data_IF_866826418770
#
_entry.id   IF_866826418770
#
_cell.length_a   1.000
_cell.length_b   1.000
_cell.length_c   1.000
_cell.angle_alpha   90.00
_cell.angle_beta   90.00
_cell.angle_gamma   90.00
#
_symmetry.space_group_name_H-M   'P 1'
#
loop_
_entity.id
_entity.type
_entity.pdbx_description
1 polymer ?
#
# COMPACT_ATOMS: atom_id res chain seq x y z
N UNK A 1 14.97 14.44 -16.66
CA UNK A 1 14.91 12.62 -16.84
C UNK A 1 13.81 11.98 -15.54
N UNK A 2 13.76 12.63 -14.25
CA UNK A 2 12.71 12.39 -13.27
C UNK A 2 11.33 13.08 -13.67
N UNK A 3 11.13 14.02 -14.04
CA UNK A 3 9.99 14.87 -14.22
C UNK A 3 9.37 14.29 -15.54
N UNK A 4 10.12 13.66 -16.88
CA UNK A 4 9.13 13.25 -17.64
C UNK A 4 8.89 11.76 -16.99
N UNK A 5 9.70 11.01 -15.88
CA UNK A 5 8.98 9.84 -15.70
C UNK A 5 7.85 9.92 -14.95
N UNK A 6 7.84 11.13 -14.15
CA UNK A 6 6.48 11.62 -12.88
C UNK A 6 5.23 11.66 -14.03
N UNK A 7 5.66 12.57 -14.96
CA UNK A 7 4.39 12.83 -16.34
C UNK A 7 4.24 11.69 -16.90
N UNK A 8 4.66 10.51 -17.24
CA UNK A 8 4.38 9.33 -17.62
C UNK A 8 3.45 8.87 -16.81
N UNK A 9 4.48 8.73 -15.67
CA UNK A 9 3.25 7.83 -14.43
C UNK A 9 1.87 8.38 -14.42
N UNK A 10 1.96 10.04 -14.21
CA UNK A 10 0.36 10.73 -13.99
C UNK A 10 -0.28 10.48 -15.15
N UNK A 11 0.31 10.21 -16.27
CA UNK A 11 -0.92 10.31 -17.56
C UNK A 11 -1.19 8.75 -17.71
N UNK A 12 -0.20 7.52 -17.41
CA UNK A 12 -0.91 6.28 -17.58
C UNK A 12 -1.38 6.02 -16.34
N UNK A 13 -1.05 6.82 -15.30
CA UNK A 13 -2.51 6.22 -14.53
C UNK A 13 -3.51 6.99 -14.43
N UNK A 14 -3.79 7.78 -14.95
CA UNK A 14 -4.72 8.31 -15.44
C UNK A 14 -5.74 8.24 -16.31
N UNK A 15 -4.92 7.57 -17.30
CA UNK A 15 -5.58 6.93 -18.68
C UNK A 15 -6.08 5.60 -18.28
N UNK A 16 -5.50 4.58 -17.56
CA UNK A 16 -5.63 3.25 -16.80
C UNK A 16 -6.81 3.53 -16.72
N UNK A 17 -6.80 4.32 -14.75
CA UNK A 17 -8.43 4.84 -14.44
C UNK A 17 -9.39 4.78 -15.10
N UNK A 18 -9.37 5.83 -15.85
CA UNK A 18 -10.67 6.43 -16.92
C UNK A 18 -11.03 5.25 -17.88
N UNK A 19 -9.74 4.19 -18.16
CA UNK A 19 -10.23 3.08 -19.43
C UNK A 19 -11.05 1.92 -18.16
N UNK A 20 -10.33 1.46 -17.61
CA UNK A 20 -10.88 0.59 -16.93
C UNK A 20 -12.31 1.06 -15.96
N UNK A 21 -12.39 2.40 -15.57
CA UNK A 21 -13.64 2.86 -14.82
C UNK A 21 -14.90 2.80 -15.65
N UNK A 22 -14.88 2.99 -17.01
CA UNK A 22 -15.71 2.54 -18.11
C UNK A 22 -16.55 1.59 -18.47
N UNK A 23 -15.65 0.51 -17.94
CA UNK A 23 -16.29 -0.91 -18.24
C UNK A 23 -17.01 -1.58 -17.04
N UNK A 24 -16.27 -1.06 -16.00
CA UNK A 24 -16.73 -1.12 -14.79
C UNK A 24 -17.95 -0.74 -14.27
N UNK A 25 -18.08 0.74 -14.83
CA UNK A 25 -19.57 1.45 -14.70
C UNK A 25 -20.89 0.17 -15.55
N UNK A 26 -20.34 -0.09 -16.56
CA UNK A 26 -21.13 -0.75 -17.24
C UNK A 26 -21.53 -2.28 -16.39
N UNK A 27 -20.69 -2.82 -16.27
CA UNK A 27 -20.75 -4.30 -15.43
C UNK A 27 -21.38 -4.00 -14.28
N UNK A 28 -21.39 -2.51 -13.41
CA UNK A 28 -22.40 -2.27 -12.33
C UNK A 28 -23.83 -2.32 -12.60
N UNK A 29 -23.80 -1.25 -14.13
CA UNK A 29 -25.51 -1.88 -14.78
C UNK A 29 -26.03 -3.22 -14.52
N UNK A 30 -24.97 -4.05 -15.43
CA UNK A 30 -25.34 -5.26 -15.88
C UNK A 30 -26.16 -5.91 -14.48
N UNK A 31 -25.31 -5.85 -13.50
CA UNK A 31 -25.93 -6.49 -11.90
C UNK A 31 -26.82 -6.17 -11.57
N UNK A 32 -27.10 -4.34 -11.45
CA UNK A 32 -28.84 -4.08 -11.37
C UNK A 32 -29.46 -4.75 -12.54
N UNK A 33 -29.53 -4.89 -13.16
CA UNK A 33 -30.40 -6.07 -14.14
C UNK A 33 -30.29 -7.25 -13.69
N UNK A 34 -29.42 -8.26 -13.77
CA UNK A 34 -29.57 -9.64 -12.89
C UNK A 34 -30.13 -9.34 -11.98
N UNK A 35 -30.06 -8.24 -10.73
CA UNK A 35 -30.93 -8.60 -9.66
C UNK A 35 -32.42 -8.37 -10.21
N UNK A 36 -32.82 -7.58 -10.95
CA UNK A 36 -33.99 -7.55 -11.22
C UNK A 36 -34.96 -8.63 -11.97
N UNK A 37 -34.03 -9.53 -12.57
CA UNK A 37 -33.94 -10.89 -13.01
C UNK A 37 -34.25 -12.10 -11.97
N UNK A 38 -34.29 -11.67 -10.77
CA UNK A 38 -34.03 -12.66 -9.66
C UNK A 38 -33.05 -13.64 -9.63
N UNK A 39 -31.46 -13.60 -10.37
CA UNK A 39 -30.75 -14.15 -10.83
C UNK A 39 -30.33 -14.82 -8.93
N UNK A 40 -29.92 -15.85 -8.87
CA UNK A 40 -29.76 -16.34 -7.41
C UNK A 40 -28.43 -15.07 -6.57
N UNK A 41 -28.43 -14.67 -5.23
CA UNK A 41 -28.39 -13.48 -5.09
C UNK A 41 -26.61 -13.76 -4.65
N UNK A 42 -26.06 -15.24 -4.29
CA UNK A 42 -25.11 -15.39 -4.12
C UNK A 42 -24.08 -15.41 -5.09
N UNK A 43 -24.15 -15.32 -6.08
CA UNK A 43 -23.15 -15.44 -7.28
C UNK A 43 -23.12 -13.82 -7.70
N UNK A 44 -24.84 -12.78 -7.48
CA UNK A 44 -24.35 -11.71 -7.79
C UNK A 44 -22.95 -11.00 -6.31
N UNK A 45 -23.50 -11.12 -5.21
CA UNK A 45 -22.79 -10.80 -3.96
C UNK A 45 -21.34 -11.37 -4.11
N UNK A 46 -20.98 -12.02 -5.11
CA UNK A 46 -19.58 -12.48 -5.31
C UNK A 46 -18.85 -11.83 -6.29
N UNK A 47 -19.82 -11.45 -7.29
CA UNK A 47 -19.19 -10.24 -8.91
C UNK A 47 -19.38 -8.82 -7.98
N UNK A 48 -20.40 -8.56 -7.56
CA UNK A 48 -20.52 -7.34 -6.64
C UNK A 48 -19.04 -7.24 -5.97
N UNK A 49 -18.70 -8.03 -5.33
CA UNK A 49 -17.29 -7.45 -4.51
C UNK A 49 -15.60 -7.70 -5.62
N UNK A 50 -16.08 -8.60 -6.32
CA UNK A 50 -14.84 -8.20 -7.26
C UNK A 50 -14.96 -7.07 -8.24
N UNK A 51 -16.11 -6.39 -8.05
CA UNK A 51 -16.41 -5.13 -9.33
C UNK A 51 -15.84 -4.13 -8.13
N UNK A 52 -15.96 -4.22 -6.85
CA UNK A 52 -16.10 -3.41 -6.45
C UNK A 52 -14.20 -3.15 -5.52
N UNK A 53 -13.37 -4.01 -5.85
CA UNK A 53 -12.10 -4.34 -5.62
C UNK A 53 -11.62 -3.84 -7.22
N UNK A 54 -12.04 -4.00 -7.96
CA UNK A 54 -12.06 -2.70 -9.58
C UNK A 54 -12.05 -1.85 -9.60
N UNK A 55 -13.23 -0.92 -8.85
CA UNK A 55 -13.36 0.39 -8.29
C UNK A 55 -12.16 1.33 -7.28
N UNK A 56 -11.77 0.04 -6.50
CA UNK A 56 -10.43 0.71 -5.31
C UNK A 56 -9.32 0.70 -6.03
N UNK A 57 -9.31 -0.30 -6.69
CA UNK A 57 -8.26 -0.19 -8.05
C UNK A 57 -7.99 0.93 -8.68
N UNK A 58 -9.30 1.02 -9.66
CA UNK A 58 -9.40 2.32 -10.57
C UNK A 58 -9.02 3.43 -9.70
N UNK A 59 -9.42 4.15 -8.08
CA UNK A 59 -9.56 4.92 -7.68
C UNK A 59 -8.16 5.69 -7.12
N UNK A 60 -7.43 4.44 -6.95
CA UNK A 60 -5.93 4.77 -6.13
C UNK A 60 -4.81 5.00 -7.56
N UNK A 61 -5.44 4.03 -9.01
CA UNK A 61 -4.72 5.07 -10.07
C UNK A 61 -4.86 6.83 -10.57
N UNK A 62 -6.58 6.92 -9.93
CA UNK A 62 -6.28 7.82 -10.38
C UNK A 62 -6.16 8.97 -9.69
N UNK A 63 -5.79 8.85 -8.17
CA UNK A 63 -5.21 9.72 -7.06
C UNK A 63 -3.59 9.66 -7.71
N UNK A 64 -2.99 8.78 -8.09
CA UNK A 64 -1.47 9.23 -8.57
C UNK A 64 -1.17 9.84 -8.98
N UNK A 65 -2.76 10.03 -10.41
CA UNK A 65 -2.62 11.64 -11.06
C UNK A 65 -2.79 12.80 -10.85
N UNK A 66 -3.44 12.66 -9.83
CA UNK A 66 -3.85 14.57 -8.60
C UNK A 66 -2.95 14.89 -7.81
N UNK A 67 -2.61 16.13 -7.42
CA UNK A 67 -1.97 16.65 -6.01
C UNK A 67 -2.72 16.21 -4.72
N UNK A 68 -2.58 14.73 -3.87
CA UNK A 68 -3.65 14.62 -2.68
C UNK A 68 -3.63 15.76 -1.93
N UNK A 69 -4.70 16.03 -1.01
CA UNK A 69 -5.05 17.01 0.09
C UNK A 69 -4.37 16.07 0.98
N UNK A 70 -3.36 16.85 2.18
CA UNK A 70 -3.06 16.28 3.33
C UNK A 70 -4.02 17.28 4.44
N UNK A 71 -4.30 16.48 5.48
CA UNK A 71 -4.72 16.80 6.32
C UNK A 71 -4.19 16.19 7.67
N UNK A 72 -4.09 17.25 9.04
CA UNK A 72 -3.88 16.66 9.94
C UNK A 72 -4.32 15.66 10.53
N UNK A 73 -3.31 14.39 10.89
CA UNK A 73 -4.10 13.12 11.04
C UNK A 73 -3.36 12.42 12.36
N UNK A 74 -4.19 11.75 13.07
CA UNK A 74 -3.45 11.06 14.14
C UNK A 74 -2.71 9.73 13.07
N UNK A 75 -1.91 9.43 13.19
CA UNK A 75 -0.45 8.28 12.50
C UNK A 75 -1.10 6.98 13.31
N UNK A 76 -0.87 7.35 14.97
CA UNK A 76 -0.97 5.57 15.74
C UNK A 76 -2.42 5.23 15.47
N UNK A 77 -3.67 5.76 15.30
CA UNK A 77 -4.75 5.49 14.93
C UNK A 77 -4.63 4.67 13.65
N UNK A 78 -4.26 6.11 12.79
CA UNK A 78 -4.90 5.42 11.08
C UNK A 78 -3.62 4.23 10.93
N UNK A 79 -2.52 4.03 11.72
CA UNK A 79 -1.41 3.24 11.51
C UNK A 79 -2.30 1.54 11.89
N UNK A 80 -2.73 1.82 12.99
CA UNK A 80 -3.91 0.24 13.59
C UNK A 80 -5.31 -0.07 13.11
N UNK A 81 -5.74 1.05 12.69
CA UNK A 81 -7.13 0.70 11.97
C UNK A 81 -6.66 0.00 10.94
N UNK A 82 -5.30 0.46 9.43
CA UNK A 82 -4.49 -0.06 8.45
C UNK A 82 -4.64 -1.40 8.88
N UNK A 83 -3.73 -1.71 9.61
CA UNK A 83 -3.09 -2.83 10.14
C UNK A 83 -4.39 -4.03 10.70
N UNK A 84 -5.42 -3.40 11.56
CA UNK A 84 -6.01 -4.33 11.93
C UNK A 84 -7.34 -4.57 10.54
N UNK A 85 -7.40 -3.98 9.66
CA UNK A 85 -8.26 -3.65 8.36
C UNK A 85 -7.86 -5.40 7.82
N UNK A 86 -6.13 -5.42 7.41
CA UNK A 86 -5.18 -6.33 6.77
C UNK A 86 -4.97 -7.53 7.56
N UNK A 87 -5.47 -7.97 9.03
CA UNK A 87 -5.11 -8.81 9.78
C UNK A 87 -6.53 -9.63 9.57
N UNK A 88 -7.35 -9.25 9.34
CA UNK A 88 -8.79 -9.93 8.37
C UNK A 88 -8.88 -11.09 7.37
N UNK A 89 -7.56 -10.87 6.32
CA UNK A 89 -6.75 -10.98 5.27
C UNK A 89 -6.18 -11.68 4.91
N UNK A 90 -5.09 -12.21 6.43
CA UNK A 90 -4.14 -12.19 6.15
C UNK A 90 -3.89 -13.70 6.53
N UNK A 91 -3.26 -14.61 6.46
CA UNK A 91 -3.18 -16.15 6.84
C UNK A 91 -2.92 -16.76 8.02
N UNK A 92 -3.51 -16.92 9.23
CA UNK A 92 -3.15 -17.73 10.36
C UNK A 92 -1.18 -17.61 10.85
N UNK A 93 -0.84 -18.00 9.37
CA UNK A 93 1.05 -18.50 9.35
C UNK A 93 1.76 -17.07 9.41
N UNK A 94 1.08 -16.09 9.39
CA UNK A 94 2.06 -15.02 9.48
C UNK A 94 1.11 -14.36 10.57
N UNK A 95 2.35 -14.35 11.74
CA UNK A 95 2.32 -13.45 12.81
C UNK A 95 2.45 -12.10 12.57
N UNK A 96 1.49 -10.74 12.76
CA UNK A 96 1.44 -9.26 12.81
C UNK A 96 1.59 -8.59 14.04
N UNK A 97 2.24 -8.44 14.60
CA UNK A 97 2.63 -7.32 16.11
C UNK A 97 2.87 -6.10 15.89
N UNK A 98 2.38 -5.34 17.03
CA UNK A 98 2.44 -3.83 16.97
C UNK A 98 3.22 -3.33 18.07
N UNK A 99 4.03 -1.74 17.65
CA UNK A 99 4.49 -1.61 19.08
C UNK A 99 4.57 0.11 18.74
N UNK A 100 3.59 0.44 19.56
CA UNK A 100 3.09 1.83 19.21
C UNK A 100 3.13 2.40 20.72
N UNK A 101 3.79 3.93 20.41
CA UNK A 101 3.67 4.28 21.68
C UNK A 101 2.28 4.70 22.06
N UNK A 102 2.43 5.34 23.91
CA UNK A 102 1.24 5.47 24.18
C UNK A 102 0.70 6.97 23.57
N UNK A 103 1.52 7.98 23.49
CA UNK A 103 1.34 9.10 22.91
C UNK A 103 0.68 9.34 21.36
N UNK A 104 -0.30 10.25 21.27
CA UNK A 104 -0.45 10.01 19.48
C UNK A 104 0.40 10.77 18.78
N UNK A 105 0.79 10.59 17.85
CA UNK A 105 1.32 10.87 16.90
C UNK A 105 0.60 11.78 15.71
N UNK A 106 0.82 13.09 15.30
CA UNK A 106 0.24 13.21 14.39
C UNK A 106 1.17 13.91 13.18
N UNK A 107 0.51 14.04 11.99
CA UNK A 107 1.48 14.18 10.98
C UNK A 107 0.37 15.14 9.37
N UNK A 108 0.89 15.95 8.64
CA UNK A 108 0.03 15.75 7.73
C UNK A 108 -0.21 14.82 6.54
N UNK A 109 -0.88 14.18 6.08
CA UNK A 109 -1.13 13.22 6.04
C UNK A 109 -2.56 12.65 4.69
N UNK A 110 -2.66 12.41 3.53
CA UNK A 110 -3.71 11.00 2.89
C UNK A 110 -4.27 10.21 3.34
N UNK A 111 -5.03 10.07 4.32
CA UNK A 111 -5.46 9.21 5.01
C UNK A 111 -5.39 7.56 3.87
N UNK A 112 -6.20 7.59 2.75
CA UNK A 112 -6.14 6.55 1.97
C UNK A 112 -4.82 6.17 1.08
N UNK A 113 -3.85 7.44 0.39
CA UNK A 113 -2.50 6.82 0.03
C UNK A 113 -1.58 6.45 1.50
N UNK A 114 -1.51 6.89 2.26
CA UNK A 114 -0.66 6.34 3.45
C UNK A 114 -1.25 4.51 3.90
N UNK A 115 -2.45 4.41 4.05
CA UNK A 115 -3.42 2.92 3.86
C UNK A 115 -3.13 2.38 2.81
N UNK A 116 -2.96 2.63 1.92
CA UNK A 116 -2.37 1.91 0.89
C UNK A 116 -0.65 1.67 0.82
N UNK A 117 0.13 2.61 0.97
CA UNK A 117 1.33 2.22 1.33
C UNK A 117 1.93 1.27 2.32
N UNK A 118 1.05 1.55 3.77
CA UNK A 118 1.32 0.13 4.25
C UNK A 118 0.89 -1.24 3.88
N UNK A 119 0.13 -1.03 3.17
CA UNK A 119 -1.02 -2.37 2.74
C UNK A 119 -0.16 -3.56 1.75
N UNK A 120 0.48 -2.23 1.08
CA UNK A 120 1.69 -3.15 -0.36
C UNK A 120 2.62 -3.26 0.51
N UNK A 121 3.13 -2.87 1.87
CA UNK A 121 4.76 -2.80 2.31
C UNK A 121 4.38 -4.28 3.22
N UNK A 122 3.43 -4.38 3.65
CA UNK A 122 2.98 -5.89 4.84
C UNK A 122 2.72 -6.59 3.38
N UNK A 123 2.12 -6.54 2.61
CA UNK A 123 1.80 -7.51 1.57
C UNK A 123 3.17 -8.01 0.99
N UNK A 124 4.08 -6.90 0.64
CA UNK A 124 5.60 -7.39 0.42
C UNK A 124 6.47 -7.90 1.52
N UNK A 125 6.29 -7.95 2.83
CA UNK A 125 6.62 -8.59 3.60
C UNK A 125 6.06 -10.05 3.90
N UNK A 126 4.69 -10.41 4.09
CA UNK A 126 4.35 -11.46 3.39
C UNK A 126 4.45 -12.50 2.61
N UNK A 127 4.88 -11.92 1.29
CA UNK A 127 5.09 -12.19 0.48
C UNK A 127 6.55 -13.04 0.12
N UNK A 128 7.61 -12.38 0.83
CA UNK A 128 8.62 -12.89 1.18
C UNK A 128 9.25 -13.78 2.36
N UNK A 129 8.10 -13.95 3.21
CA UNK A 129 7.44 -14.89 4.28
C UNK A 129 7.73 -16.22 3.56
N UNK A 130 8.32 -17.18 4.23
CA UNK A 130 7.84 -18.71 2.99
C UNK A 130 7.66 -19.77 4.49
N UNK A 131 6.35 -19.66 4.50
CA UNK A 131 5.86 -20.64 5.75
C UNK A 131 5.34 -19.90 6.39
N UNK A 132 5.37 -20.01 7.93
CA UNK A 132 5.91 -19.18 9.04
C UNK A 132 6.37 -18.42 9.33
N UNK A 133 5.78 -17.13 9.73
CA UNK A 133 6.91 -15.97 10.26
C UNK A 133 6.02 -15.01 10.65
N UNK A 134 7.16 -13.56 10.94
CA UNK A 134 6.63 -12.69 12.10
C UNK A 134 7.19 -11.34 11.09
N UNK A 135 5.80 -10.50 11.24
CA UNK A 135 5.90 -8.86 10.72
C UNK A 135 5.47 -8.15 12.29
N UNK A 136 6.97 -7.41 12.31
CA UNK A 136 6.59 -6.26 13.55
C UNK A 136 6.69 -4.80 12.87
N UNK A 137 5.79 -4.16 13.05
CA UNK A 137 5.29 -2.39 12.96
C UNK A 137 5.63 -2.21 14.06
N UNK A 138 6.49 -0.94 14.20
CA UNK A 138 6.70 -0.42 15.11
C UNK A 138 6.81 1.25 14.66
N UNK A 139 6.00 1.98 15.61
CA UNK A 139 5.59 3.45 15.46
C UNK A 139 6.46 4.40 16.31
N UNK A 140 7.35 5.35 16.40
CA UNK A 140 7.75 5.95 17.37
C UNK A 140 8.10 7.27 16.78
N UNK A 141 8.45 8.32 17.82
CA UNK A 141 9.00 9.66 17.56
C UNK A 141 10.49 9.92 17.93
N UNK A 142 11.23 10.34 17.09
CA UNK A 142 12.19 10.33 17.34
C UNK A 142 12.85 12.08 16.87
N UNK A 143 13.01 12.94 18.10
CA UNK A 143 12.96 14.86 17.49
C UNK A 143 11.82 14.71 17.24
N UNK A 144 11.83 15.62 16.13
CA UNK A 144 10.95 16.25 15.37
C UNK A 144 10.21 15.37 14.27
N UNK A 145 10.67 13.98 14.16
CA UNK A 145 9.91 12.67 13.52
C UNK A 145 9.45 11.69 13.70
N UNK A 146 8.41 11.52 12.62
CA UNK A 146 7.45 9.95 13.36
C UNK A 146 8.36 9.45 12.14
N UNK A 147 8.73 8.06 13.28
CA UNK A 147 9.65 6.37 12.23
C UNK A 147 8.51 6.04 12.40
N UNK A 148 8.23 5.05 11.12
CA UNK A 148 7.43 3.39 11.07
C UNK A 148 8.50 2.52 10.46
N UNK A 149 8.69 1.52 11.35
CA UNK A 149 9.46 0.76 11.39
C UNK A 149 8.47 -0.39 10.77
N UNK A 150 9.03 -1.41 9.48
CA UNK A 150 7.86 -2.82 9.24
C UNK A 150 9.19 -3.72 8.65
N UNK A 151 9.10 -4.22 9.65
CA UNK A 151 9.91 -5.69 10.23
C UNK A 151 9.34 -6.97 9.47
N UNK A 152 10.22 -7.97 8.69
CA UNK A 152 9.76 -9.07 8.84
C UNK A 152 11.25 -10.18 8.65
N UNK A 153 10.66 -10.98 8.88
CA UNK A 153 11.66 -12.07 8.90
C UNK A 153 11.85 -13.41 7.76
N UNK A 154 11.60 -12.52 6.38
CA UNK A 154 11.57 -13.38 4.87
C UNK A 154 12.93 -13.15 4.45
N UNK A 155 12.77 -13.69 3.29
CA UNK A 155 13.72 -14.30 2.58
C UNK A 155 15.03 -12.58 2.27
N UNK A 156 14.62 -11.63 2.84
CA UNK A 156 15.81 -10.57 2.48
C UNK A 156 15.72 -9.75 1.14
N UNK A 157 16.89 -8.52 1.21
CA UNK A 157 16.66 -8.37 -0.34
C UNK A 157 18.29 -8.00 0.31
N UNK A 158 19.44 -7.97 -1.26
CA UNK A 158 20.34 -7.74 -1.36
C UNK A 158 21.12 -6.26 -0.99
N UNK A 159 21.96 -5.89 -0.54
CA UNK A 159 22.27 -4.43 -0.19
C UNK A 159 22.38 -3.71 -1.55
N UNK A 160 22.74 -4.81 -2.65
CA UNK A 160 22.97 -4.54 -3.81
C UNK A 160 21.68 -3.23 -4.41
N UNK A 161 20.56 -3.94 -4.21
CA UNK A 161 18.87 -3.62 -4.66
C UNK A 161 18.14 -2.73 -3.51
N UNK A 162 19.17 -2.20 -2.25
CA UNK A 162 18.19 -1.55 -1.61
C UNK A 162 17.29 -0.31 -2.49
N UNK A 163 18.10 0.22 -3.23
CA UNK A 163 18.03 1.73 -4.24
C UNK A 163 16.82 0.94 -5.12
N UNK A 164 17.00 -0.03 -5.43
CA UNK A 164 15.95 -0.32 -6.85
C UNK A 164 14.80 -0.99 -6.55
N UNK A 165 14.71 -1.89 -5.27
CA UNK A 165 13.33 -2.09 -5.08
C UNK A 165 12.42 -1.36 -5.16
N UNK A 166 12.93 0.11 -5.28
CA UNK A 166 11.74 1.38 -5.57
C UNK A 166 11.95 1.65 -7.09
N UNK A 167 12.73 1.04 -7.65
CA UNK A 167 12.41 1.53 -9.09
C UNK A 167 10.72 1.08 -9.88
N UNK A 168 10.38 1.68 -10.58
CA UNK A 168 9.37 1.12 -11.61
C UNK A 168 9.54 -0.07 -12.17
N UNK A 169 8.71 -1.12 -12.10
CA UNK A 169 9.05 -2.34 -12.67
C UNK A 169 9.91 -3.40 -12.26
N UNK A 170 10.45 -3.11 -11.18
CA UNK A 170 11.57 -3.98 -10.48
C UNK A 170 10.41 -4.98 -9.36
N UNK A 171 10.96 -6.29 -9.77
CA UNK A 171 10.23 -7.62 -9.42
C UNK A 171 11.13 -8.90 -9.28
N UNK A 172 10.84 -9.11 -8.14
CA UNK A 172 11.44 -10.67 -8.21
C UNK A 172 10.77 -12.01 -8.25
N UNK A 173 8.71 -11.60 -8.44
CA UNK A 173 8.01 -12.38 -8.19
C UNK A 173 7.53 -12.68 -9.73
N UNK A 174 7.12 -13.56 -9.95
CA UNK A 174 6.89 -14.40 -11.59
C UNK A 174 5.25 -13.87 -11.56
N UNK A 175 4.68 -13.34 -11.38
CA UNK A 175 3.65 -12.72 -11.22
C UNK A 175 3.68 -11.44 -10.41
N UNK A 176 3.28 -9.94 -11.14
CA UNK A 176 3.29 -9.09 -10.46
C UNK A 176 4.34 -8.06 -11.56
N UNK A 177 3.68 -6.60 -11.52
CA UNK A 177 3.99 -5.34 -12.15
C UNK A 177 5.29 -4.67 -11.92
N UNK A 178 5.48 -4.88 -10.42
CA UNK A 178 7.07 -4.35 -9.89
C UNK A 178 6.71 -2.98 -9.22
N UNK A 179 4.87 -2.50 -9.33
CA UNK A 179 4.91 -0.86 -9.16
C UNK A 179 4.54 -1.05 -7.43
N UNK A 180 4.24 -1.82 -6.90
CA UNK A 180 4.15 -1.05 -5.60
C UNK A 180 4.78 -0.31 -4.64
N UNK A 181 5.98 -0.84 -4.38
CA UNK A 181 7.21 -0.08 -3.39
C UNK A 181 7.51 0.85 -3.88
N UNK A 182 7.65 1.02 -5.99
CA UNK A 182 7.69 2.18 -6.33
C UNK A 182 7.15 3.45 -6.16
N UNK A 183 5.66 3.04 -6.12
CA UNK A 183 4.23 3.95 -5.57
C UNK A 183 4.49 4.15 -4.00
N UNK A 184 4.87 3.37 -3.36
CA UNK A 184 4.80 3.61 -2.03
C UNK A 184 5.70 5.03 -1.98
N UNK A 185 6.81 4.54 -2.67
CA UNK A 185 7.91 6.16 -2.24
C UNK A 185 7.68 7.51 -3.01
N UNK A 186 6.73 6.81 -3.99
CA UNK A 186 6.16 8.06 -4.59
C UNK A 186 5.50 8.98 -3.50
N UNK A 187 4.29 8.52 -3.17
CA UNK A 187 3.62 8.53 -2.23
C UNK A 187 4.06 8.75 -0.95
N UNK A 188 5.22 8.84 -0.50
CA UNK A 188 5.58 8.82 1.10
C UNK A 188 6.63 10.47 0.74
N UNK A 189 7.37 10.83 -0.58
CA UNK A 189 7.97 11.01 -0.94
C UNK A 189 7.98 12.60 -1.45
N UNK A 190 7.12 12.17 -2.55
CA UNK A 190 6.44 13.31 -3.50
C UNK A 190 5.47 14.23 -3.25
N UNK A 191 4.44 13.02 -2.38
CA UNK A 191 2.97 13.23 -1.29
C UNK A 191 3.06 13.92 -0.49
N UNK A 192 3.84 13.12 0.22
CA UNK A 192 3.96 13.47 2.17
C UNK A 192 5.04 14.39 2.22
N UNK A 193 6.24 14.55 1.66
CA UNK A 193 7.42 15.09 1.83
C UNK A 193 8.02 14.04 2.87
N UNK A 194 7.47 13.33 2.86
CA UNK A 194 8.45 12.50 3.72
C UNK A 194 9.99 11.32 3.32
N UNK A 195 10.41 10.37 3.90
CA UNK A 195 11.28 9.08 3.18
C UNK A 195 10.83 8.06 3.21
N UNK A 196 11.33 7.11 2.45
CA UNK A 196 11.19 5.54 2.71
C UNK A 196 12.82 4.83 2.10
N UNK A 197 12.93 3.83 3.04
CA UNK A 197 14.18 3.26 2.31
C UNK A 197 14.26 1.50 3.21
N UNK A 198 15.09 1.08 2.85
CA UNK A 198 15.57 -0.14 3.05
C UNK A 198 16.77 0.15 4.69
N UNK A 199 16.01 0.38 5.98
CA UNK A 199 16.87 0.17 6.62
C UNK A 199 18.29 -0.72 6.92
N UNK A 200 17.72 -2.00 7.03
CA UNK A 200 18.18 -3.27 7.32
C UNK A 200 17.91 -4.02 6.17
N UNK A 201 18.96 -5.33 5.75
CA UNK A 201 18.47 -6.48 5.79
C UNK A 201 19.17 -7.22 5.58
N UNK A 202 18.77 -8.41 5.61
CA UNK A 202 20.03 -9.45 6.10
C UNK A 202 18.99 -11.00 5.29
N UNK A 203 19.84 -11.49 4.50
CA UNK A 203 19.46 -12.94 3.79
C UNK A 203 18.77 -13.55 4.58
N UNK A 204 17.22 -14.02 4.42
CA UNK A 204 16.61 -15.17 4.90
C UNK A 204 16.59 -15.31 6.54
N UNK A 205 16.91 -13.85 7.10
CA UNK A 205 16.99 -13.40 8.76
C UNK A 205 15.92 -12.32 8.70
N UNK A 206 16.12 -10.82 8.18
CA UNK A 206 15.34 -10.02 8.19
C UNK A 206 15.33 -8.81 7.15
N UNK A 207 13.90 -8.23 6.97
CA UNK A 207 14.06 -6.84 6.60
C UNK A 207 13.61 -5.53 7.38
N UNK A 208 14.10 -4.68 6.89
CA UNK A 208 13.41 -3.33 8.35
C UNK A 208 13.33 -2.44 6.80
N UNK A 209 12.18 -1.58 6.32
CA UNK A 209 11.66 -1.09 5.62
C UNK A 209 10.98 0.29 6.79
N UNK A 210 11.97 1.23 6.57
CA UNK A 210 12.10 2.16 7.36
C UNK A 210 11.16 3.65 6.77
N UNK A 211 10.38 4.37 7.54
CA UNK A 211 9.51 5.45 6.95
C UNK A 211 9.52 6.66 8.16
N UNK A 212 9.58 7.79 7.74
CA UNK A 212 9.56 8.68 8.11
C UNK A 212 9.16 9.99 7.85
N UNK A 213 7.89 11.28 8.24
CA UNK A 213 7.09 12.19 8.47
C UNK A 213 7.44 12.92 9.41
N UNK A 214 7.67 14.36 8.84
CA UNK A 214 7.71 15.60 9.85
C UNK A 214 6.81 15.32 10.50
N UNK A 215 7.00 15.54 12.17
CA UNK A 215 6.19 15.47 12.91
C UNK A 215 5.17 17.69 12.94
N UNK A 216 3.83 17.49 13.22
CA UNK A 216 3.09 18.55 13.21
C UNK A 216 2.43 18.68 14.96
#
# INVERSE_FOLDING_TARGET
>A
KIATLNMLWTGMAKETAHQIGTPLTSLMGWIEILKSKKVDSNYLIEIEKDIDRLNIISERFNKIGSKPILLKTNLTKLTRDSLDYLMTRVSDRVNIEFKFPKKQLYCQINKQLYSWTIENIIKNSIDAIKGDGDILVKLSEQKNVIVLTITDNGTGIKKSQFKKIFNPGFTSKKRGWGLGLSLSKRIIEDYHSGKIFVKYSELNVKTIIQIEFDKV
#
